data_IF_789577625988
#
_entry.id   IF_789577625988
#
_cell.length_a   1.000
_cell.length_b   1.000
_cell.length_c   1.000
_cell.angle_alpha   90.00
_cell.angle_beta   90.00
_cell.angle_gamma   90.00
#
_symmetry.space_group_name_H-M   'P 1'
#
loop_
_entity.id
_entity.type
_entity.pdbx_description
1 polymer ?
#
# COMPACT_ATOMS: atom_id res chain seq x y z
N UNK A 1 16.89 -12.52 -0.10
CA UNK A 1 17.47 -13.46 -0.32
C UNK A 1 16.45 -14.61 -0.38
N UNK A 2 15.48 -14.65 0.05
CA UNK A 2 14.31 -15.57 0.13
C UNK A 2 13.69 -15.77 -1.61
N UNK A 3 13.07 -14.46 -1.64
CA UNK A 3 12.25 -14.68 -2.89
C UNK A 3 13.29 -14.83 -4.18
N UNK A 4 14.35 -14.33 -3.76
CA UNK A 4 15.59 -14.57 -4.97
C UNK A 4 15.98 -16.18 -5.17
N UNK A 5 15.93 -16.88 -3.68
CA UNK A 5 16.38 -18.23 -4.08
C UNK A 5 14.76 -18.91 -4.46
N UNK A 6 13.64 -18.58 -3.96
CA UNK A 6 12.42 -19.24 -4.58
C UNK A 6 11.97 -18.77 -6.50
N UNK A 7 12.54 -17.85 -6.91
CA UNK A 7 11.96 -17.11 -8.08
C UNK A 7 12.67 -17.48 -9.07
N UNK A 8 14.48 -17.40 -8.83
CA UNK A 8 15.38 -17.76 -9.32
C UNK A 8 15.49 -16.72 -10.05
N UNK A 9 16.46 -16.82 -11.06
CA UNK A 9 17.50 -15.58 -12.07
C UNK A 9 16.57 -14.76 -12.99
N UNK A 10 15.53 -15.39 -13.20
CA UNK A 10 14.06 -14.97 -13.88
C UNK A 10 13.45 -13.65 -13.05
N UNK A 11 13.10 -13.86 -12.23
CA UNK A 11 13.33 -12.46 -10.80
C UNK A 11 14.03 -11.47 -11.52
N UNK A 12 14.78 -11.51 -11.49
CA UNK A 12 15.87 -10.21 -11.86
C UNK A 12 15.51 -9.56 -13.15
N UNK A 13 15.21 -10.15 -14.08
CA UNK A 13 15.31 -10.34 -15.52
C UNK A 13 13.66 -9.34 -15.90
N UNK A 14 12.94 -8.88 -14.50
CA UNK A 14 11.60 -8.36 -14.83
C UNK A 14 12.42 -7.11 -13.89
N UNK A 15 13.30 -6.91 -13.38
CA UNK A 15 14.01 -5.39 -13.16
C UNK A 15 13.95 -4.20 -13.96
N UNK A 16 14.67 -4.03 -14.85
CA UNK A 16 14.24 -3.57 -15.93
C UNK A 16 12.36 -2.72 -16.86
N UNK A 17 12.06 -3.80 -16.88
CA UNK A 17 10.47 -3.75 -17.13
C UNK A 17 9.96 -3.18 -16.17
N UNK A 18 10.38 -2.96 -15.19
CA UNK A 18 9.81 -1.92 -13.97
C UNK A 18 10.08 -0.99 -13.98
N UNK A 19 11.15 -0.26 -14.89
CA UNK A 19 11.09 1.25 -15.10
C UNK A 19 10.54 1.35 -16.11
N UNK A 20 9.87 0.62 -16.74
CA UNK A 20 8.92 1.42 -18.35
C UNK A 20 7.65 2.15 -17.50
N UNK A 21 7.66 1.96 -16.33
CA UNK A 21 6.33 2.66 -15.63
C UNK A 21 6.66 4.41 -15.52
N UNK A 22 8.22 4.40 -15.45
CA UNK A 22 8.83 6.12 -15.11
C UNK A 22 8.52 6.54 -16.50
N UNK A 23 8.91 5.32 -17.62
CA UNK A 23 8.66 6.42 -19.33
C UNK A 23 7.16 5.98 -19.72
N UNK A 24 6.19 5.49 -19.18
CA UNK A 24 4.50 6.07 -19.09
C UNK A 24 4.21 7.55 -18.36
N UNK A 25 4.99 7.41 -17.34
CA UNK A 25 4.47 8.33 -16.18
C UNK A 25 5.49 9.62 -17.50
N UNK A 26 6.41 9.62 -17.72
CA UNK A 26 6.62 11.11 -18.67
C UNK A 26 5.81 11.00 -20.03
N UNK A 27 5.45 9.92 -20.35
CA UNK A 27 5.08 10.17 -22.15
C UNK A 27 3.20 11.18 -21.63
N UNK A 28 3.13 10.67 -20.38
CA UNK A 28 1.78 11.20 -20.11
C UNK A 28 1.93 12.88 -19.02
N UNK A 29 2.92 12.74 -18.54
CA UNK A 29 3.42 14.13 -18.12
C UNK A 29 3.58 15.30 -18.93
N UNK A 30 4.00 14.56 -20.45
CA UNK A 30 4.02 15.73 -21.76
C UNK A 30 3.13 16.31 -22.24
N UNK A 31 1.93 14.70 -22.10
CA UNK A 31 0.57 15.22 -22.64
C UNK A 31 -0.25 15.89 -21.92
N UNK A 32 0.13 16.23 -20.14
CA UNK A 32 -0.64 16.75 -19.68
C UNK A 32 0.05 18.34 -19.45
N UNK A 33 1.15 18.20 -20.22
CA UNK A 33 2.01 19.66 -19.65
C UNK A 33 2.42 19.87 -18.21
N UNK A 34 2.73 19.08 -17.82
CA UNK A 34 3.51 18.92 -16.13
C UNK A 34 4.86 18.75 -16.63
N UNK A 35 5.42 19.97 -15.84
CA UNK A 35 6.98 20.27 -16.59
C UNK A 35 7.82 19.44 -15.48
N UNK A 36 8.62 18.45 -15.98
CA UNK A 36 9.68 18.02 -14.80
C UNK A 36 10.97 17.93 -15.10
N UNK A 37 12.04 18.82 -14.25
CA UNK A 37 13.58 19.02 -14.22
C UNK A 37 13.75 18.08 -14.92
N UNK A 38 15.22 18.29 -15.96
CA UNK A 38 15.59 17.37 -16.63
C UNK A 38 16.50 16.21 -15.58
N UNK A 39 17.21 16.87 -15.10
CA UNK A 39 17.65 16.11 -13.46
C UNK A 39 16.75 15.00 -12.87
N UNK A 40 15.68 15.39 -12.32
CA UNK A 40 14.48 14.58 -12.01
C UNK A 40 14.39 13.43 -13.02
N UNK A 41 14.52 13.77 -14.44
CA UNK A 41 14.12 12.78 -14.70
C UNK A 41 14.82 11.22 -14.72
N UNK A 42 16.31 11.77 -14.79
CA UNK A 42 17.02 11.01 -14.92
C UNK A 42 17.73 10.21 -13.21
N UNK A 43 17.31 11.03 -12.02
CA UNK A 43 17.25 10.45 -10.75
C UNK A 43 15.51 9.41 -10.66
N UNK A 44 14.78 9.52 -11.08
CA UNK A 44 13.80 9.17 -11.39
C UNK A 44 14.30 7.65 -11.48
N UNK A 45 14.70 7.75 -13.00
CA UNK A 45 15.06 6.54 -14.04
C UNK A 45 15.86 5.33 -12.82
N UNK A 46 16.77 6.29 -11.95
CA UNK A 46 17.57 5.45 -11.28
C UNK A 46 16.88 5.27 -9.90
N UNK A 47 15.87 5.36 -10.00
CA UNK A 47 14.76 5.05 -8.33
C UNK A 47 14.83 6.01 -7.43
N UNK A 48 16.24 7.28 -7.43
CA UNK A 48 16.58 8.47 -6.47
C UNK A 48 15.35 9.64 -6.53
N UNK A 49 14.61 9.97 -7.76
CA UNK A 49 13.56 10.93 -7.79
C UNK A 49 12.26 9.97 -8.09
N UNK A 50 11.14 10.56 -7.51
CA UNK A 50 9.80 9.80 -8.04
C UNK A 50 9.12 11.11 -9.45
N UNK A 51 8.38 10.32 -11.05
CA UNK A 51 7.95 11.17 -11.72
C UNK A 51 6.30 10.40 -11.42
N UNK A 52 5.19 11.46 -11.29
CA UNK A 52 4.14 10.51 -11.25
C UNK A 52 3.87 10.29 -9.98
N UNK A 53 4.25 9.06 -9.21
CA UNK A 53 3.88 9.12 -7.91
C UNK A 53 4.52 9.34 -6.32
N UNK A 54 4.06 9.43 -5.25
CA UNK A 54 4.63 10.33 -4.16
C UNK A 54 5.56 9.07 -3.57
N UNK A 55 6.74 9.66 -3.20
CA UNK A 55 7.77 8.77 -2.66
C UNK A 55 7.47 8.96 -1.10
N UNK A 56 6.48 9.47 -0.17
CA UNK A 56 6.30 9.42 0.49
C UNK A 56 5.87 8.48 2.08
N UNK A 57 5.28 7.56 0.97
CA UNK A 57 4.88 6.22 0.97
C UNK A 57 6.35 4.98 1.20
N UNK A 58 7.02 4.77 0.32
CA UNK A 58 8.27 4.05 0.33
C UNK A 58 9.36 4.66 1.64
N UNK A 59 9.06 6.14 1.81
CA UNK A 59 9.70 6.67 2.88
C UNK A 59 9.15 5.98 4.07
N UNK A 60 8.28 6.57 3.88
CA UNK A 60 7.80 5.76 5.34
C UNK A 60 7.88 4.74 5.71
N UNK A 61 7.80 3.33 5.11
CA UNK A 61 8.10 2.60 4.87
C UNK A 61 9.45 1.70 5.54
N UNK A 62 10.77 2.46 4.56
CA UNK A 62 12.04 2.39 4.78
C UNK A 62 12.14 2.99 6.21
N UNK A 63 11.39 4.13 6.87
CA UNK A 63 11.59 4.65 7.84
C UNK A 63 11.35 3.53 8.82
N UNK A 64 10.15 2.91 8.98
CA UNK A 64 9.43 2.50 9.95
C UNK A 64 10.20 1.01 9.90
N UNK A 65 10.98 0.50 8.98
CA UNK A 65 11.33 -0.82 8.69
C UNK A 65 12.78 -0.70 9.70
N UNK A 66 13.78 0.81 9.29
CA UNK A 66 14.86 1.68 10.49
C UNK A 66 14.46 1.66 11.64
N UNK A 67 12.93 2.31 12.42
CA UNK A 67 12.78 2.28 13.42
C UNK A 67 12.94 0.88 14.15
N UNK A 68 11.65 0.06 13.46
CA UNK A 68 11.49 -1.56 13.83
C UNK A 68 13.62 -1.95 13.88
N UNK A 69 14.19 -2.28 13.16
CA UNK A 69 15.33 -2.14 13.97
C UNK A 69 16.10 -1.94 14.27
N UNK A 70 16.28 -0.52 14.78
CA UNK A 70 16.79 0.01 16.01
C UNK A 70 16.44 -0.55 17.12
N UNK A 71 15.14 -0.55 17.34
CA UNK A 71 14.28 -0.96 18.49
C UNK A 71 14.48 -2.07 19.12
N UNK A 72 14.60 -3.36 17.89
CA UNK A 72 14.82 -4.63 18.38
C UNK A 72 16.66 -4.91 18.48
N UNK A 73 17.17 -4.16 18.03
CA UNK A 73 18.65 -4.01 18.38
C UNK A 73 19.00 -3.35 19.52
N UNK A 74 18.34 -2.19 20.12
CA UNK A 74 18.59 -1.79 21.88
C UNK A 74 17.51 -2.65 22.58
N UNK A 75 16.88 -3.31 22.66
CA UNK A 75 16.15 -4.65 23.42
C UNK A 75 16.07 -6.00 22.81
N UNK A 76 17.50 -6.81 22.61
CA UNK A 76 17.86 -7.81 22.34
C UNK A 76 16.92 -8.90 23.48
N UNK A 77 16.18 -9.62 22.65
CA UNK A 77 15.28 -10.48 23.46
C UNK A 77 14.26 -10.19 24.28
N UNK A 78 14.05 -8.93 23.92
CA UNK A 78 13.03 -8.36 24.81
C UNK A 78 11.78 -7.57 23.71
N UNK A 79 10.60 -8.33 23.71
CA UNK A 79 10.23 -7.93 22.05
C UNK A 79 9.01 -7.06 22.46
N UNK A 80 8.66 -6.73 23.86
CA UNK A 80 7.67 -6.16 24.30
C UNK A 80 8.29 -4.82 24.77
N UNK A 81 9.78 -4.52 25.08
CA UNK A 81 10.33 -3.17 24.96
C UNK A 81 10.88 -2.41 23.85
N UNK A 82 11.08 -3.71 22.75
CA UNK A 82 11.28 -3.17 21.72
C UNK A 82 9.70 -2.68 20.86
N UNK A 83 9.00 -2.81 20.92
CA UNK A 83 7.54 -2.42 20.46
C UNK A 83 7.35 -1.03 21.20
N UNK A 84 7.72 -1.01 22.49
CA UNK A 84 7.79 0.33 23.16
C UNK A 84 8.34 1.44 22.61
N UNK A 85 9.69 1.15 22.40
CA UNK A 85 10.73 1.54 21.81
C UNK A 85 10.25 1.94 20.66
N UNK A 86 9.54 1.23 19.58
CA UNK A 86 9.08 1.44 18.62
C UNK A 86 8.11 2.61 18.43
N UNK A 87 6.78 2.05 19.18
CA UNK A 87 5.81 2.97 19.46
C UNK A 87 6.20 5.07 19.64
N UNK A 88 7.47 4.97 20.44
CA UNK A 88 7.86 5.74 20.97
C UNK A 88 8.59 6.67 19.71
N UNK A 89 9.21 5.87 18.97
CA UNK A 89 9.65 6.35 17.44
C UNK A 89 8.88 6.79 16.65
N UNK A 90 7.79 6.25 16.76
CA UNK A 90 6.20 6.21 15.35
C UNK A 90 5.81 7.60 16.55
N UNK A 91 5.50 7.66 17.29
CA UNK A 91 4.83 9.37 17.88
C UNK A 91 5.96 9.85 17.74
N UNK A 92 7.29 10.02 17.86
CA UNK A 92 8.25 11.50 17.62
C UNK A 92 8.06 11.71 16.48
N UNK A 93 7.91 10.78 15.28
CA UNK A 93 7.98 10.93 13.75
C UNK A 93 6.25 11.36 13.42
N UNK A 94 5.56 11.20 13.95
CA UNK A 94 4.21 11.40 13.89
C UNK A 94 4.23 13.09 13.85
N UNK A 95 4.66 13.44 15.36
CA UNK A 95 4.71 14.87 15.36
C UNK A 95 5.17 15.56 14.76
N UNK A 96 6.78 15.09 14.40
CA UNK A 96 7.21 16.17 13.30
C UNK A 96 6.55 16.42 12.01
N UNK A 97 5.88 15.26 11.60
CA UNK A 97 5.42 14.99 10.53
C UNK A 97 3.82 15.85 10.36
N UNK A 98 3.00 15.70 11.16
CA UNK A 98 1.74 16.86 11.82
C UNK A 98 2.33 18.39 11.69
N UNK A 99 3.88 18.56 11.91
CA UNK A 99 4.42 20.17 12.44
C UNK A 99 5.05 21.10 10.84
N UNK A 100 5.36 19.90 9.86
CA UNK A 100 6.72 20.23 9.02
C UNK A 100 6.87 19.58 7.67
N UNK A 101 5.51 18.36 7.80
CA UNK A 101 5.76 17.76 6.18
C UNK A 101 3.83 17.80 6.17
N UNK A 102 4.01 17.48 4.80
CA UNK A 102 2.39 17.81 4.12
C UNK A 102 1.73 16.55 4.67
N UNK A 103 0.14 16.26 5.01
CA UNK A 103 -0.46 15.67 5.77
C UNK A 103 -0.40 14.08 5.56
N UNK A 104 -0.36 14.05 4.46
CA UNK A 104 0.12 12.37 3.79
C UNK A 104 1.13 11.46 4.17
N UNK A 105 1.96 12.45 4.69
CA UNK A 105 3.30 11.50 5.33
C UNK A 105 2.65 10.78 7.10
N UNK A 106 1.86 11.52 7.66
CA UNK A 106 1.52 11.09 8.58
C UNK A 106 0.04 10.39 8.92
N UNK A 107 -0.39 10.45 7.97
CA UNK A 107 -1.72 9.80 7.49
C UNK A 107 -1.46 8.59 7.34
N UNK A 108 -2.59 7.04 8.28
CA UNK A 108 -1.91 6.13 8.84
C UNK A 108 -0.26 5.56 9.13
N UNK A 109 0.84 6.10 9.44
CA UNK A 109 1.30 5.69 10.17
C UNK A 109 1.42 4.54 11.41
N UNK A 110 0.18 4.68 11.81
CA UNK A 110 0.31 4.14 12.89
C UNK A 110 -0.66 2.53 12.45
N UNK A 111 -0.81 2.58 11.56
CA UNK A 111 -1.22 1.00 11.08
C UNK A 111 -0.13 -0.05 10.82
N UNK A 112 1.13 0.58 10.56
CA UNK A 112 2.35 -0.17 10.86
C UNK A 112 2.58 -0.96 12.17
N UNK A 113 2.44 -0.34 13.16
CA UNK A 113 2.30 -0.71 14.86
C UNK A 113 1.30 -1.41 15.06
N UNK A 114 0.14 -1.19 14.38
CA UNK A 114 -1.27 -2.07 14.59
C UNK A 114 -0.84 -3.69 13.86
N UNK A 115 -0.25 -3.33 12.82
CA UNK A 115 0.44 -4.72 12.18
C UNK A 115 1.19 -5.46 12.74
N UNK A 116 2.51 -5.05 13.47
CA UNK A 116 3.38 -5.46 14.54
C UNK A 116 2.96 -5.86 15.76
N UNK A 117 1.88 -5.08 16.53
CA UNK A 117 0.94 -5.83 18.01
C UNK A 117 0.60 -7.05 17.19
N UNK A 118 -0.53 -6.84 15.85
CA UNK A 118 -1.25 -7.89 15.36
C UNK A 118 0.06 -9.15 15.46
N UNK A 119 0.91 -9.55 14.73
CA UNK A 119 2.60 -10.26 14.47
C UNK A 119 2.78 -10.82 15.58
N UNK A 120 2.84 -10.07 17.15
CA UNK A 120 2.99 -10.31 17.96
C UNK A 120 2.13 -11.34 18.67
N UNK A 121 0.52 -10.99 18.50
CA UNK A 121 -0.70 -11.52 19.28
C UNK A 121 -1.82 -12.34 18.36
N UNK A 122 -1.01 -12.74 17.14
CA UNK A 122 -1.93 -13.45 16.46
C UNK A 122 -2.33 -14.79 16.79
N UNK A 123 -1.18 -15.28 17.30
CA UNK A 123 -2.20 -16.97 17.90
C UNK A 123 -3.18 -16.77 18.88
N UNK A 124 -3.02 -16.06 19.90
CA UNK A 124 -4.25 -15.68 21.28
C UNK A 124 -5.50 -15.21 20.38
N UNK A 125 -5.22 -13.71 19.14
CA UNK A 125 -6.20 -13.62 18.35
C UNK A 125 -7.34 -14.62 17.57
N UNK A 126 -6.50 -15.46 17.05
CA UNK A 126 -6.72 -16.46 15.75
C UNK A 126 -7.25 -17.50 17.09
N UNK A 127 -6.64 -18.14 17.97
CA UNK A 127 -7.97 -18.91 18.83
C UNK A 127 -8.86 -18.24 19.16
N UNK A 128 -9.08 -17.22 19.69
CA UNK A 128 -10.53 -16.49 19.98
C UNK A 128 -11.15 -16.48 19.11
N UNK A 129 -10.80 -16.38 17.56
CA UNK A 129 -11.40 -15.85 16.67
C UNK A 129 -12.09 -16.96 16.11
N UNK A 130 -11.27 -17.75 16.11
CA UNK A 130 -11.89 -19.75 15.61
C UNK A 130 -12.34 -20.50 16.76
N UNK A 131 -12.50 -20.27 17.80
CA UNK A 131 -13.49 -20.62 18.75
C UNK A 131 -14.71 -20.88 18.62
N UNK A 132 -15.37 -19.65 17.69
CA UNK A 132 -17.26 -20.23 17.79
C UNK A 132 -17.55 -18.90 16.67
N UNK A 133 -18.53 -19.22 16.16
CA UNK A 133 -19.11 -18.06 15.00
C UNK A 133 -19.61 -16.97 16.15
N UNK A 134 -20.14 -16.98 17.46
CA UNK A 134 -20.83 -15.72 18.02
C UNK A 134 -19.26 -15.15 18.21
N UNK A 135 -18.08 -15.23 18.87
CA UNK A 135 -16.84 -14.28 18.70
C UNK A 135 -16.54 -13.69 17.68
N UNK A 136 -16.54 -14.75 16.99
CA UNK A 136 -15.99 -13.83 15.28
C UNK A 136 -16.93 -12.92 14.46
N UNK A 137 -18.16 -13.00 14.84
CA UNK A 137 -18.75 -11.89 14.37
C UNK A 137 -18.76 -11.23 15.51
N UNK A 138 -19.24 -11.12 16.88
CA UNK A 138 -18.44 -9.96 18.18
C UNK A 138 -17.41 -8.78 17.47
N UNK A 139 -16.57 -10.24 17.53
CA UNK A 139 -14.86 -9.36 17.72
C UNK A 139 -14.83 -8.47 16.13
N UNK A 140 -15.34 -9.33 14.87
CA UNK A 140 -16.22 -8.36 14.01
C UNK A 140 -16.58 -6.92 13.78
N UNK A 141 -17.86 -7.43 14.09
CA UNK A 141 -19.21 -6.52 14.52
C UNK A 141 -18.16 -4.95 15.50
N UNK A 142 -17.51 -5.32 16.89
CA UNK A 142 -16.91 -4.26 17.07
C UNK A 142 -15.63 -3.73 16.68
N UNK A 143 -14.90 -4.17 15.86
CA UNK A 143 -14.04 -4.09 15.01
C UNK A 143 -14.88 -2.58 14.09
N UNK A 144 -15.73 -3.13 13.66
CA UNK A 144 -16.50 -2.42 12.69
C UNK A 144 -17.10 -1.25 13.05
N UNK A 145 -17.65 -0.81 14.41
CA UNK A 145 -18.26 -0.18 15.28
C UNK A 145 -17.32 0.55 15.75
N UNK A 146 -15.96 0.12 16.24
CA UNK A 146 -14.68 1.71 16.33
C UNK A 146 -14.50 2.05 14.79
N UNK A 147 -14.26 1.20 13.76
CA UNK A 147 -14.22 1.55 12.69
C UNK A 147 -14.77 3.36 12.38
N UNK A 148 -16.50 2.67 12.15
CA UNK A 148 -17.48 3.81 12.00
C UNK A 148 -17.21 4.83 12.92
N UNK A 149 -16.72 4.53 14.32
CA UNK A 149 -17.22 5.54 15.41
C UNK A 149 -16.18 6.41 15.18
N UNK A 150 -14.66 6.12 15.32
CA UNK A 150 -13.54 6.64 14.46
C UNK A 150 -13.63 7.55 13.55
N UNK A 151 -14.70 7.03 12.95
CA UNK A 151 -14.28 7.44 11.42
C UNK A 151 -15.38 8.87 11.12
N UNK A 152 -16.63 8.60 11.83
CA UNK A 152 -17.17 9.41 12.07
C UNK A 152 -17.27 10.63 12.80
N UNK A 153 -15.99 10.35 13.88
CA UNK A 153 -15.40 11.00 15.07
C UNK A 153 -14.79 12.16 14.36
N UNK A 154 -13.85 11.78 13.55
CA UNK A 154 -12.74 12.15 12.36
C UNK A 154 -13.66 12.90 11.44
N UNK A 155 -14.55 12.95 10.97
CA UNK A 155 -15.65 13.73 10.13
C UNK A 155 -16.40 15.02 11.00
N UNK A 156 -16.76 14.63 11.70
CA UNK A 156 -17.44 15.78 12.54
C UNK A 156 -16.54 16.60 12.96
N UNK A 157 -15.75 16.74 13.69
CA UNK A 157 -14.72 17.05 14.54
C UNK A 157 -13.45 18.43 13.82
N UNK A 158 -13.90 19.60 14.74
CA UNK A 158 -13.25 20.99 13.91
C UNK A 158 -11.69 20.97 14.17
N UNK A 159 -11.93 20.26 15.72
CA UNK A 159 -10.14 20.30 15.88
C UNK A 159 -8.91 19.36 15.68
N UNK A 160 -8.11 19.96 15.03
CA UNK A 160 -6.89 19.23 14.00
C UNK A 160 -6.27 18.50 15.24
N UNK A 161 -5.86 18.43 16.13
CA UNK A 161 -5.35 17.13 16.77
C UNK A 161 -6.33 15.85 17.17
N UNK A 162 -7.41 15.97 17.14
CA UNK A 162 -8.80 14.87 17.44
C UNK A 162 -8.75 14.33 16.28
N UNK A 163 -8.86 15.15 15.23
CA UNK A 163 -8.83 14.59 13.51
C UNK A 163 -8.47 13.23 13.37
N UNK A 164 -6.41 13.94 13.41
CA UNK A 164 -5.19 13.28 13.29
C UNK A 164 -5.23 11.82 14.64
N UNK A 165 -5.72 11.89 15.78
CA UNK A 165 -5.69 10.88 16.33
C UNK A 165 -7.24 9.83 15.94
N UNK A 166 -8.36 10.26 15.76
CA UNK A 166 -9.53 9.36 15.32
C UNK A 166 -8.97 9.07 13.88
N UNK A 167 -8.59 9.57 13.24
CA UNK A 167 -7.48 8.92 11.78
C UNK A 167 -6.96 7.82 11.78
N UNK A 168 -5.90 8.16 13.14
CA UNK A 168 -4.94 6.80 13.45
C UNK A 168 -6.05 5.18 13.45
N UNK A 169 -6.64 5.49 14.69
CA UNK A 169 -7.19 4.73 15.35
C UNK A 169 -8.37 3.49 14.38
N UNK A 170 -9.24 4.89 13.20
CA UNK A 170 -9.88 4.12 11.84
C UNK A 170 -9.06 3.64 11.16
N UNK A 171 -7.83 4.37 10.69
CA UNK A 171 -6.69 3.61 9.80
C UNK A 171 -5.96 1.62 10.20
N UNK A 172 -6.15 2.03 11.52
CA UNK A 172 -6.05 0.62 12.36
C UNK A 172 -7.01 -0.56 12.43
N UNK A 173 -8.33 0.05 12.61
CA UNK A 173 -9.22 -0.85 12.53
C UNK A 173 -9.74 -1.28 10.93
N UNK A 174 -9.56 -0.43 10.24
CA UNK A 174 -9.60 -0.60 9.03
C UNK A 174 -9.09 -1.76 7.91
N UNK A 175 -7.82 -1.53 8.09
CA UNK A 175 -7.23 -2.99 7.46
C UNK A 175 -7.07 -4.61 8.49
N UNK A 176 -7.97 -4.29 9.84
CA UNK A 176 -8.23 -5.45 10.66
C UNK A 176 -9.60 -6.49 10.38
N UNK A 177 -10.14 -5.58 9.62
CA UNK A 177 -11.39 -6.08 8.89
C UNK A 177 -11.34 -6.80 7.90
N UNK A 178 -10.43 -6.08 7.04
CA UNK A 178 -10.00 -7.08 5.86
C UNK A 178 -9.15 -8.55 6.47
N UNK A 179 -7.96 -8.43 7.04
CA UNK A 179 -7.85 -9.18 8.01
C UNK A 179 -8.81 -10.47 8.23
N UNK A 180 -9.79 -9.89 9.23
CA UNK A 180 -10.37 -10.71 9.95
C UNK A 180 -11.32 -11.56 8.60
N UNK A 181 -11.69 -10.54 7.34
CA UNK A 181 -12.72 -11.05 6.27
C UNK A 181 -11.52 -12.45 5.77
N UNK A 182 -10.44 -11.73 5.67
CA UNK A 182 -9.71 -13.27 4.79
C UNK A 182 -9.31 -14.10 5.83
N UNK A 183 -9.37 -14.47 7.03
CA UNK A 183 -8.80 -15.19 7.93
C UNK A 183 -10.30 -16.36 7.56
N UNK A 184 -11.64 -16.38 7.18
CA UNK A 184 -12.36 -16.82 7.27
C UNK A 184 -12.44 -17.59 5.52
N UNK A 185 -12.57 -15.95 4.51
CA UNK A 185 -12.60 -16.33 3.11
C UNK A 185 -11.72 -17.09 2.29
N UNK A 186 -11.59 -17.91 1.61
CA UNK A 186 -10.57 -18.45 0.96
C UNK A 186 -11.10 -18.18 -0.20
N UNK A 187 -10.89 -16.99 -1.07
CA UNK A 187 -11.41 -16.55 -2.37
C UNK A 187 -10.81 -17.19 -3.00
N UNK A 188 -10.95 -18.49 -3.99
CA UNK A 188 -10.17 -19.43 -5.00
C UNK A 188 -10.20 -19.05 -6.45
N UNK A 189 -10.94 -17.40 -6.72
CA UNK A 189 -11.48 -17.30 -7.90
C UNK A 189 -10.55 -16.74 -8.56
N UNK A 190 -10.31 -16.64 -10.26
CA UNK A 190 -8.71 -16.24 -10.79
C UNK A 190 -8.70 -14.98 -10.88
N UNK A 191 -9.52 -14.54 -11.49
CA UNK A 191 -9.62 -12.79 -10.91
C UNK A 191 -8.73 -12.43 -9.51
N UNK A 192 -9.22 -13.04 -8.52
CA UNK A 192 -8.51 -12.89 -6.77
C UNK A 192 -6.99 -12.84 -6.96
N UNK A 193 -6.89 -14.11 -7.99
CA UNK A 193 -5.54 -14.58 -7.86
C UNK A 193 -4.77 -13.57 -8.85
N UNK A 194 -5.39 -12.68 -9.66
CA UNK A 194 -5.11 -12.12 -10.77
C UNK A 194 -4.22 -10.28 -10.13
N UNK A 195 -5.43 -9.75 -9.53
CA UNK A 195 -5.83 -8.89 -8.75
C UNK A 195 -4.61 -8.83 -7.72
N UNK A 196 -4.53 -9.89 -6.55
CA UNK A 196 -3.65 -9.92 -5.60
C UNK A 196 -2.19 -10.37 -5.95
N UNK A 197 -1.99 -10.96 -7.14
CA UNK A 197 -0.95 -11.73 -7.42
C UNK A 197 0.17 -10.50 -8.37
N UNK A 198 -0.36 -11.03 -9.50
CA UNK A 198 0.78 -10.91 -10.87
C UNK A 198 0.52 -9.62 -11.59
N UNK A 199 -0.90 -8.66 -11.20
CA UNK A 199 -1.16 -7.23 -11.53
C UNK A 199 -0.97 -6.37 -10.67
N UNK A 200 -0.72 -6.78 -9.44
CA UNK A 200 -0.49 -5.84 -8.15
C UNK A 200 0.45 -4.89 -8.37
N UNK A 201 1.50 -5.24 -8.95
CA UNK A 201 2.64 -3.97 -9.45
C UNK A 201 2.19 -3.18 -9.92
N UNK A 202 1.11 -3.49 -11.28
CA UNK A 202 1.11 -3.02 -12.61
C UNK A 202 -0.39 -2.04 -12.06
N UNK A 203 -1.28 -2.47 -11.31
CA UNK A 203 -2.60 -1.72 -10.41
C UNK A 203 -1.63 -0.45 -9.49
N UNK A 204 -0.95 -0.97 -8.86
CA UNK A 204 -0.29 -0.19 -8.06
C UNK A 204 0.40 1.46 -8.18
N UNK A 205 1.38 0.82 -9.39
CA UNK A 205 2.13 1.63 -10.03
C UNK A 205 1.21 2.59 -10.81
N UNK A 206 -0.29 2.25 -11.78
CA UNK A 206 -0.70 2.76 -12.81
C UNK A 206 -1.99 3.38 -12.43
N UNK A 207 -2.43 3.19 -10.74
CA UNK A 207 -3.39 3.99 -10.38
C UNK A 207 -3.68 5.15 -9.98
N UNK A 208 -2.60 6.16 -10.26
CA UNK A 208 -2.19 7.16 -10.11
C UNK A 208 -3.11 8.08 -11.23
N UNK A 209 -2.19 7.46 -12.49
CA UNK A 209 -3.07 7.69 -13.52
C UNK A 209 -4.27 8.29 -13.82
N UNK A 210 -5.29 7.21 -13.71
CA UNK A 210 -6.84 7.72 -13.59
C UNK A 210 -7.34 9.06 -12.52
N UNK A 211 -6.10 8.49 -11.18
CA UNK A 211 -6.87 9.75 -10.00
C UNK A 211 -6.29 11.13 -10.75
N UNK A 212 -4.79 11.29 -11.51
CA UNK A 212 -4.51 12.52 -11.77
C UNK A 212 -5.56 12.95 -13.30
N UNK A 213 -5.90 12.19 -13.97
CA UNK A 213 -6.78 12.37 -15.03
C UNK A 213 -8.50 13.02 -15.11
N UNK A 214 -8.64 12.16 -13.66
CA UNK A 214 -10.38 12.02 -13.20
C UNK A 214 -10.35 13.36 -12.36
N UNK A 215 -9.04 14.10 -11.85
CA UNK A 215 -8.92 15.42 -10.99
C UNK A 215 -9.61 16.81 -11.83
N UNK A 216 -8.86 16.43 -13.39
CA UNK A 216 -9.08 17.86 -14.01
C UNK A 216 -10.47 18.07 -15.09
N UNK A 217 -11.41 16.99 -14.47
CA UNK A 217 -12.86 16.25 -15.24
C UNK A 217 -13.79 16.88 -13.72
N UNK A 218 -15.22 16.89 -14.34
CA UNK A 218 -16.30 17.01 -13.22
C UNK A 218 -16.55 16.40 -12.75
N UNK A 219 -15.76 14.79 -13.06
CA UNK A 219 -15.81 13.71 -11.70
C UNK A 219 -15.07 13.96 -10.59
N UNK A 220 -14.68 15.10 -10.37
CA UNK A 220 -13.95 15.61 -9.29
C UNK A 220 -14.80 15.70 -8.31
N UNK A 221 -16.36 16.62 -8.82
CA UNK A 221 -17.12 17.09 -7.81
C UNK A 221 -17.89 15.52 -7.65
N UNK A 222 -17.82 14.07 -7.71
CA UNK A 222 -18.68 13.39 -7.62
C UNK A 222 -18.51 12.05 -7.20
N UNK A 223 -17.79 12.23 -5.93
CA UNK A 223 -16.54 11.51 -5.12
C UNK A 223 -17.09 9.98 -5.67
N UNK A 224 -18.53 8.74 -5.45
CA UNK A 224 -19.03 7.87 -5.85
C UNK A 224 -18.12 7.44 -7.39
N UNK A 225 -18.71 8.67 -8.20
CA UNK A 225 -18.36 8.19 -9.75
C UNK A 225 -16.84 8.49 -10.11
N UNK A 226 -16.24 9.42 -9.47
CA UNK A 226 -15.15 9.55 -9.45
C UNK A 226 -14.10 8.13 -9.07
N UNK A 227 -14.81 7.45 -7.54
CA UNK A 227 -13.59 6.26 -7.37
C UNK A 227 -14.43 5.12 -8.05
N UNK A 228 -15.65 4.98 -9.00
CA UNK A 228 -15.62 3.65 -9.70
C UNK A 228 -15.23 4.36 -10.95
N UNK A 229 -14.92 5.48 -11.44
CA UNK A 229 -14.17 5.69 -12.99
C UNK A 229 -12.28 5.50 -12.30
N UNK A 230 -11.83 5.53 -11.00
CA UNK A 230 -10.51 5.06 -10.97
C UNK A 230 -10.16 3.83 -11.04
N UNK A 231 -11.11 3.07 -10.37
CA UNK A 231 -11.15 1.80 -9.89
C UNK A 231 -11.30 0.87 -11.11
N UNK A 232 -12.35 1.40 -12.70
CA UNK A 232 -12.40 1.12 -13.79
C UNK A 232 -11.26 0.99 -14.56
N UNK A 233 -10.82 2.03 -14.46
CA UNK A 233 -9.66 2.75 -15.56
C UNK A 233 -8.36 1.87 -14.93
N UNK A 234 -7.96 2.00 -13.87
CA UNK A 234 -6.60 1.14 -12.96
C UNK A 234 -7.18 -0.22 -13.41
N UNK A 235 -7.64 -1.06 -13.38
CA UNK A 235 -7.70 -2.63 -13.47
C UNK A 235 -7.69 -2.47 -15.08
N UNK A 236 -8.36 -1.72 -15.73
CA UNK A 236 -8.24 -1.61 -17.19
C UNK A 236 -6.45 -1.61 -17.68
N UNK A 237 -5.85 -0.48 -17.44
CA UNK A 237 -4.58 -0.48 -17.82
C UNK A 237 -3.67 -1.10 -16.86
N UNK A 238 -4.08 -1.76 -15.27
CA UNK A 238 -3.34 -2.92 -15.47
C UNK A 238 -3.05 -3.68 -15.89
N UNK A 239 -4.53 -4.33 -16.89
CA UNK A 239 -4.82 -5.48 -17.14
C UNK A 239 -3.64 -4.96 -19.13
N UNK A 240 -4.05 -3.89 -19.23
CA UNK A 240 -3.55 -3.58 -20.37
C UNK A 240 -1.97 -3.70 -20.44
N UNK A 241 -1.16 -2.97 -19.28
CA UNK A 241 -0.01 -3.01 -18.87
C UNK A 241 0.46 -4.39 -18.88
N UNK A 242 -0.20 -5.38 -18.04
CA UNK A 242 0.79 -6.88 -18.38
C UNK A 242 1.00 -7.42 -19.66
N UNK A 243 -0.48 -7.29 -20.46
CA UNK A 243 -0.75 -7.97 -21.37
C UNK A 243 0.43 -7.38 -23.09
N UNK A 244 0.45 -5.98 -22.36
CA UNK A 244 1.92 -5.53 -23.35
C UNK A 244 3.06 -5.71 -23.11
N UNK A 245 3.26 -5.70 -21.65
CA UNK A 245 4.51 -5.82 -20.93
C UNK A 245 4.70 -7.84 -21.42
N UNK A 246 3.83 -8.44 -21.29
CA UNK A 246 3.96 -9.64 -21.43
C UNK A 246 5.04 -10.28 -22.67
N UNK A 247 3.79 -9.57 -23.77
CA UNK A 247 4.17 -9.66 -25.12
C UNK A 247 6.05 -9.12 -25.42
N UNK A 248 6.02 -7.59 -24.78
CA UNK A 248 7.44 -7.18 -25.24
C UNK A 248 8.76 -8.19 -24.51
N UNK A 249 8.54 -8.65 -23.46
CA UNK A 249 9.43 -9.35 -22.88
C UNK A 249 9.35 -10.98 -23.29
N UNK A 250 8.24 -11.39 -23.95
CA UNK A 250 8.81 -12.62 -25.11
C UNK A 250 8.79 -12.82 -26.16
N UNK A 251 9.41 -11.24 -26.89
CA UNK A 251 9.48 -10.98 -27.91
C UNK A 251 10.99 -10.67 -27.62
N UNK A 252 11.29 -10.01 -26.59
CA UNK A 252 13.15 -9.38 -26.06
C UNK A 252 13.78 -10.47 -25.54
N UNK A 253 12.96 -11.72 -24.85
CA UNK A 253 13.88 -13.20 -24.16
C UNK A 253 13.59 -13.97 -25.11
N UNK A 254 13.29 -13.87 -26.60
CA UNK A 254 12.92 -15.22 -27.57
C UNK A 254 12.88 -16.71 -27.33
N UNK A 255 11.45 -16.70 -27.77
CA UNK A 255 11.04 -18.02 -27.70
C UNK A 255 11.57 -19.15 -26.57
N UNK A 256 12.20 -18.77 -25.53
CA UNK A 256 12.49 -20.15 -24.69
C UNK A 256 11.82 -19.54 -23.25
N UNK A 257 10.52 -19.92 -23.00
CA UNK A 257 10.19 -20.03 -21.95
C UNK A 257 8.42 -20.19 -21.73
N UNK A 258 8.06 -21.17 -21.89
CA UNK A 258 6.80 -21.87 -21.82
C UNK A 258 6.76 -21.81 -20.33
N UNK A 259 6.61 -20.51 -19.65
CA UNK A 259 6.32 -20.06 -18.48
C UNK A 259 4.85 -20.96 -18.59
N UNK A 260 4.13 -22.19 -18.14
CA UNK A 260 3.01 -22.98 -17.46
C UNK A 260 3.18 -22.42 -16.50
N UNK A 261 1.84 -21.31 -16.63
CA UNK A 261 1.11 -20.71 -14.95
C UNK A 261 0.25 -22.01 -15.08
N UNK A 262 0.47 -22.84 -14.25
CA UNK A 262 -0.39 -23.48 -12.93
C UNK A 262 -0.65 -22.74 -12.13
#
# INVERSE_FOLDING_TARGET
>A
MVQLQKRGPAYLETFPVKRIAVTIYLVLSVAMAIPFPPGRIVLAYLGLATIGNSSWYIFAILLMYALTYVAFKLAPGQPNRAIILLFIGTSCYLVIAVKQLPPWYAETIFSYLGGVLFARYHEPIEKRLTSSWGHYWLLFLWTFSLFCGFYILCAITPYRWLFFISYQFAAICFPLLFVFLAMKTTIRAPFYRYVGGTAMFSIYMLQRLPMILGRHTVLAHQPVRYFCFVLVSTLFLGWVFDQLVGRFLQRLVGKRASVSVK
#
